data_IF_295413059393
#
_entry.id   IF_295413059393
#
_cell.length_a   1.000
_cell.length_b   1.000
_cell.length_c   1.000
_cell.angle_alpha   90.00
_cell.angle_beta   90.00
_cell.angle_gamma   90.00
#
_symmetry.space_group_name_H-M   'P 1'
#
loop_
_entity.id
_entity.type
_entity.pdbx_description
1 polymer ?
#
# COMPACT_ATOMS: atom_id res chain seq x y z
N UNK A 1 -21.44 10.32 -9.71
CA UNK A 1 -20.81 9.98 -10.53
C UNK A 1 -19.42 9.54 -9.72
N UNK A 2 -18.93 10.86 -8.43
CA UNK A 2 -17.86 10.71 -7.72
C UNK A 2 -17.78 9.25 -6.77
N UNK A 3 -18.72 9.11 -6.41
CA UNK A 3 -18.95 7.79 -5.06
C UNK A 3 -18.68 6.29 -5.80
N UNK A 4 -19.04 6.23 -6.97
CA UNK A 4 -19.13 5.25 -7.77
C UNK A 4 -17.73 5.04 -8.50
N UNK A 5 -17.36 6.00 -8.82
CA UNK A 5 -15.61 5.97 -8.83
C UNK A 5 -14.92 5.52 -7.82
N UNK A 6 -14.96 6.03 -6.65
CA UNK A 6 -14.35 5.87 -5.42
C UNK A 6 -14.58 4.39 -4.80
N UNK A 7 -16.02 3.88 -5.09
CA UNK A 7 -15.95 2.18 -5.00
C UNK A 7 -15.53 1.64 -5.65
N UNK A 8 -14.49 1.86 -6.85
CA UNK A 8 -14.71 1.56 -8.22
C UNK A 8 -12.81 1.48 -8.21
N UNK A 9 -12.10 2.70 -7.60
CA UNK A 9 -10.86 2.56 -7.60
C UNK A 9 -10.48 1.98 -6.03
N UNK A 10 -11.46 2.25 -5.26
CA UNK A 10 -11.46 1.37 -3.88
C UNK A 10 -11.12 -0.17 -3.84
N UNK A 11 -11.83 -0.95 -4.54
CA UNK A 11 -12.18 -1.92 -5.15
C UNK A 11 -10.94 -2.47 -5.43
N UNK A 12 -10.31 -2.19 -6.92
CA UNK A 12 -9.22 -2.43 -7.52
C UNK A 12 -8.10 -2.34 -6.84
N UNK A 13 -7.78 -1.28 -5.68
CA UNK A 13 -6.90 -0.99 -4.93
C UNK A 13 -6.61 -2.22 -4.15
N UNK A 14 -7.65 -2.50 -3.06
CA UNK A 14 -8.22 -3.19 -1.82
C UNK A 14 -7.82 -4.24 -2.71
N UNK A 15 -7.85 -5.59 -4.01
CA UNK A 15 -7.54 -6.44 -4.28
C UNK A 15 -6.54 -6.51 -4.81
N UNK A 16 -5.74 -5.40 -5.66
CA UNK A 16 -3.90 -5.32 -5.70
C UNK A 16 -3.12 -4.95 -4.33
N UNK A 17 -3.82 -4.44 -3.05
CA UNK A 17 -2.65 -3.79 -2.11
C UNK A 17 -2.42 -5.64 -1.27
N UNK A 18 -1.42 -6.31 -1.88
CA UNK A 18 -0.74 -7.11 -1.00
C UNK A 18 0.59 -6.36 -0.72
N UNK A 19 1.28 -7.10 0.79
CA UNK A 19 2.34 -6.34 1.31
C UNK A 19 2.20 -6.88 3.14
N UNK A 20 3.18 -6.31 3.58
CA UNK A 20 3.52 -6.38 4.99
C UNK A 20 2.52 -6.29 5.93
N UNK A 21 1.37 -5.27 6.00
CA UNK A 21 0.02 -4.99 6.00
C UNK A 21 -1.10 -6.10 5.59
N UNK A 22 -0.84 -6.79 4.61
CA UNK A 22 -2.05 -8.17 3.97
C UNK A 22 -1.92 -8.92 4.82
N UNK A 23 -0.41 -9.38 5.01
CA UNK A 23 -0.10 -10.62 5.65
C UNK A 23 -0.20 -10.63 7.59
N UNK A 24 0.02 -9.47 7.95
CA UNK A 24 -0.25 -8.95 8.75
C UNK A 24 -1.54 -9.20 9.50
N UNK A 25 -2.78 -8.26 8.89
CA UNK A 25 -3.85 -8.35 8.51
C UNK A 25 -4.47 -9.82 8.72
N UNK A 26 -4.13 -10.74 7.56
CA UNK A 26 -4.37 -12.13 7.45
C UNK A 26 -4.24 -12.93 8.67
N UNK A 27 -2.45 -12.72 9.14
CA UNK A 27 -2.31 -14.07 10.26
C UNK A 27 -2.88 -13.61 11.86
N UNK A 28 -3.53 -11.87 11.91
CA UNK A 28 -3.27 -11.58 13.24
C UNK A 28 -5.08 -11.92 13.52
N UNK A 29 -6.06 -11.89 11.95
CA UNK A 29 -7.20 -12.59 11.69
C UNK A 29 -7.47 -13.97 12.13
N UNK A 30 -6.53 -14.83 11.67
CA UNK A 30 -6.34 -16.63 12.11
C UNK A 30 -5.83 -16.52 13.08
N UNK A 31 -5.28 -16.13 13.93
CA UNK A 31 -4.16 -16.30 15.56
C UNK A 31 -4.87 -15.61 16.64
N UNK A 32 -5.03 -14.03 16.37
CA UNK A 32 -5.72 -13.08 17.28
C UNK A 32 -7.04 -13.55 17.50
N UNK A 33 -7.70 -14.06 16.34
CA UNK A 33 -9.46 -13.68 16.49
C UNK A 33 -9.74 -12.32 15.52
N UNK A 34 -10.87 -12.48 15.28
CA UNK A 34 -11.89 -11.42 14.88
C UNK A 34 -11.28 -9.61 15.38
N UNK A 35 -11.31 -10.02 16.83
CA UNK A 35 -11.11 -8.26 17.33
C UNK A 35 -9.76 -7.86 17.25
N UNK A 36 -8.56 -8.68 17.56
CA UNK A 36 -7.42 -8.46 16.59
C UNK A 36 -7.25 -8.30 15.28
N UNK A 37 -7.92 -8.47 14.06
CA UNK A 37 -7.49 -8.43 13.34
C UNK A 37 -8.56 -7.10 12.62
N UNK A 38 -9.27 -6.67 13.17
CA UNK A 38 -9.67 -5.07 12.92
C UNK A 38 -9.43 -4.38 13.64
N UNK A 39 -8.66 -4.58 14.87
CA UNK A 39 -8.16 -3.20 15.43
C UNK A 39 -6.55 -3.25 13.98
N UNK A 40 -6.42 -4.39 13.99
CA UNK A 40 -4.53 -3.97 12.76
C UNK A 40 -5.71 -3.51 11.51
N UNK A 41 -7.14 -3.64 11.13
CA UNK A 41 -7.72 -3.06 10.30
C UNK A 41 -7.81 -1.59 9.93
N UNK A 42 -8.39 -0.77 11.45
CA UNK A 42 -8.01 0.14 11.95
C UNK A 42 -6.75 0.86 11.94
N UNK A 43 -6.02 -0.09 12.54
CA UNK A 43 -4.30 0.76 12.28
C UNK A 43 -4.14 1.06 10.46
N UNK A 44 -4.55 0.18 9.90
CA UNK A 44 -3.91 0.28 8.25
C UNK A 44 -4.83 1.62 7.92
N UNK A 45 -5.81 1.08 8.04
CA UNK A 45 -7.14 2.52 7.85
C UNK A 45 -6.63 4.25 8.02
N UNK A 46 -6.27 3.95 9.34
CA UNK A 46 -5.02 5.26 10.23
C UNK A 46 -4.37 5.70 9.18
N UNK A 47 -3.01 4.83 8.84
CA UNK A 47 -2.23 4.60 8.05
C UNK A 47 -2.56 5.52 6.79
N UNK A 48 -3.07 4.87 6.43
CA UNK A 48 -3.54 5.14 4.34
C UNK A 48 -4.40 6.76 4.75
N UNK A 49 -5.49 6.71 6.01
CA UNK A 49 -5.84 8.64 5.61
C UNK A 49 -4.46 9.01 5.65
N UNK A 50 -3.65 9.14 7.04
CA UNK A 50 -3.00 10.04 7.21
C UNK A 50 -2.29 10.22 5.89
N UNK A 51 -1.49 9.48 5.21
CA UNK A 51 -0.87 9.23 3.71
C UNK A 51 -1.43 9.95 3.05
N UNK A 52 -3.11 9.35 2.57
CA UNK A 52 -3.67 10.17 1.31
C UNK A 52 -4.18 11.69 2.24
N UNK A 53 -4.17 11.93 3.54
CA UNK A 53 -4.00 13.34 3.79
C UNK A 53 -2.66 14.44 3.29
N UNK A 54 -1.99 13.54 3.48
CA UNK A 54 -0.61 14.33 3.15
C UNK A 54 -0.10 14.59 2.05
N UNK A 55 -0.64 13.43 0.95
CA UNK A 55 -1.16 14.00 -0.47
C UNK A 55 -1.99 14.97 -0.50
N UNK A 56 -3.15 14.99 -0.24
CA UNK A 56 -4.25 16.01 -0.37
C UNK A 56 -3.51 17.51 -0.45
N UNK A 57 -3.27 17.86 0.83
CA UNK A 57 -2.54 18.52 1.30
C UNK A 57 -1.43 19.68 0.97
N UNK A 58 -0.73 18.57 0.00
CA UNK A 58 0.29 19.82 -1.08
C UNK A 58 1.95 18.43 -0.64
N UNK A 59 1.58 18.20 0.04
CA UNK A 59 2.91 17.30 0.05
C UNK A 59 3.34 16.66 -1.43
N UNK A 60 1.96 16.11 -2.34
CA UNK A 60 2.16 16.18 -3.58
C UNK A 60 2.89 16.83 -4.32
N UNK A 61 3.00 17.90 -4.25
CA UNK A 61 3.90 18.77 -4.96
C UNK A 61 5.45 18.53 -4.24
N UNK A 62 5.96 18.50 -2.98
CA UNK A 62 7.53 17.83 -3.12
C UNK A 62 8.07 16.33 -3.71
N UNK A 63 6.50 15.32 -3.89
CA UNK A 63 6.74 14.41 -4.44
C UNK A 63 7.10 14.50 -5.99
N UNK A 64 6.61 15.36 -6.66
CA UNK A 64 6.56 15.82 -7.74
C UNK A 64 8.63 16.42 -8.23
N UNK A 65 8.89 17.10 -7.21
CA UNK A 65 10.64 17.11 -7.36
C UNK A 65 11.13 16.29 -7.92
N UNK A 66 12.18 16.56 -9.09
CA UNK A 66 12.72 15.01 -9.87
C UNK A 66 13.79 14.57 -8.86
N UNK A 67 14.31 15.44 -8.24
CA UNK A 67 14.91 14.35 -6.83
C UNK A 67 14.41 14.16 -5.97
N UNK A 68 13.54 14.19 -5.69
CA UNK A 68 12.31 13.39 -5.01
C UNK A 68 12.11 11.72 -5.17
N UNK A 69 11.41 12.48 -6.31
CA UNK A 69 10.60 11.26 -7.91
C UNK A 69 11.75 10.30 -7.58
N UNK A 70 13.15 10.49 -7.88
CA UNK A 70 14.28 9.47 -8.45
C UNK A 70 14.75 8.67 -7.05
N UNK A 71 14.90 9.41 -5.99
CA UNK A 71 15.17 9.14 -4.90
C UNK A 71 14.03 7.73 -3.98
N UNK A 72 12.86 8.68 -3.90
CA UNK A 72 11.76 7.95 -3.42
C UNK A 72 11.42 6.48 -4.81
N UNK A 73 11.53 6.19 -6.02
CA UNK A 73 11.53 5.58 -7.03
C UNK A 73 12.57 3.97 -6.71
N UNK A 74 13.87 4.88 -6.35
CA UNK A 74 14.96 3.67 -6.56
C UNK A 74 14.76 3.14 -4.99
N UNK A 75 14.28 3.46 -3.78
CA UNK A 75 13.76 3.11 -2.48
C UNK A 75 12.83 2.32 -2.50
N UNK A 76 11.52 2.67 -3.39
CA UNK A 76 10.93 1.46 -3.83
C UNK A 76 10.71 0.36 -4.32
N UNK A 77 11.87 0.71 -5.21
CA UNK A 77 12.27 -0.64 -6.24
C UNK A 77 13.02 -1.54 -5.48
N UNK A 78 13.76 -0.90 -4.70
CA UNK A 78 14.91 -1.58 -3.47
C UNK A 78 13.92 -2.71 -2.62
N UNK A 79 12.93 -1.87 -1.95
CA UNK A 79 12.07 -2.53 -0.80
C UNK A 79 10.92 -3.74 -1.69
N UNK A 80 10.53 -3.24 -2.64
CA UNK A 80 9.25 -3.79 -3.31
C UNK A 80 10.32 -5.06 -3.75
N UNK A 81 11.41 -5.11 -4.57
CA UNK A 81 12.46 -6.19 -4.63
C UNK A 81 12.68 -7.24 -3.45
N UNK A 82 13.20 -5.94 -2.49
CA UNK A 82 13.51 -7.02 -1.11
C UNK A 82 12.33 -7.99 -0.84
N UNK A 83 11.16 -7.48 -0.64
CA UNK A 83 10.00 -8.16 -0.40
C UNK A 83 9.66 -9.05 -1.24
N UNK A 84 9.58 -9.32 -2.18
CA UNK A 84 9.27 -10.02 -3.46
C UNK A 84 10.08 -11.28 -3.76
N UNK A 85 11.74 -10.67 -3.25
CA UNK A 85 12.47 -11.89 -3.14
C UNK A 85 12.23 -12.54 -2.18
N UNK A 86 12.68 -12.06 -0.82
CA UNK A 86 11.88 -13.08 0.68
C UNK A 86 11.12 -13.55 0.64
N UNK A 87 9.98 -13.37 -0.31
CA UNK A 87 8.94 -14.34 -0.13
C UNK A 87 8.85 -15.26 -1.26
N UNK A 88 9.80 -15.01 -2.41
CA UNK A 88 9.78 -16.53 -3.10
C UNK A 88 10.97 -17.32 -2.33
N UNK A 89 12.01 -16.83 -1.96
CA UNK A 89 13.31 -17.70 -1.26
C UNK A 89 12.63 -17.79 0.14
N UNK A 90 11.82 -17.94 0.70
CA UNK A 90 11.77 -17.97 2.18
C UNK A 90 11.14 -19.21 2.33
N UNK A 91 12.52 -20.04 2.82
CA UNK A 91 11.94 -21.40 3.68
C UNK A 91 11.48 -21.53 4.63
N UNK A 92 11.46 -20.78 5.43
CA UNK A 92 10.63 -20.57 6.84
C UNK A 92 8.94 -20.30 6.35
N UNK A 93 8.15 -21.18 6.38
CA UNK A 93 6.98 -20.72 5.62
C UNK A 93 5.94 -19.84 6.95
N UNK A 94 6.41 -20.25 7.99
CA UNK A 94 6.15 -18.96 9.08
C UNK A 94 5.50 -17.38 8.68
N UNK A 95 4.44 -17.06 9.23
CA UNK A 95 4.06 -15.80 8.82
C UNK A 95 5.22 -14.82 9.66
N UNK A 96 5.43 -14.29 9.40
CA UNK A 96 6.49 -13.31 10.32
C UNK A 96 5.60 -12.67 11.25
N UNK A 97 5.83 -13.54 12.41
CA UNK A 97 5.93 -12.37 13.40
C UNK A 97 6.43 -11.45 13.82
N UNK A 98 5.98 -10.17 13.29
CA UNK A 98 6.60 -9.05 13.62
C UNK A 98 5.89 -8.76 14.73
N UNK A 99 6.33 -9.19 16.39
CA UNK A 99 6.05 -9.12 17.93
C UNK A 99 6.67 -7.90 18.25
N UNK A 100 5.77 -6.61 18.02
CA UNK A 100 6.09 -5.54 18.80
C UNK A 100 5.71 -5.59 20.07
N UNK A 101 6.50 -6.21 20.42
CA UNK A 101 6.11 -6.52 22.08
C UNK A 101 5.38 -4.90 22.95
N UNK A 102 3.78 -5.49 23.22
CA UNK A 102 3.37 -4.79 24.34
C UNK A 102 2.83 -3.52 23.22
N UNK A 103 3.10 -3.63 22.45
CA UNK A 103 2.33 -2.47 21.19
C UNK A 103 0.42 -2.82 20.77
N UNK A 104 -0.64 -2.55 21.04
CA UNK A 104 -2.35 -2.49 20.35
C UNK A 104 -1.64 -2.69 18.81
N UNK A 105 -2.71 -3.61 18.98
CA UNK A 105 -3.31 -4.31 17.14
C UNK A 105 -3.20 -3.28 16.36
N UNK A 106 -3.46 -2.07 16.51
CA UNK A 106 -3.91 -0.63 16.01
C UNK A 106 -2.34 -0.17 15.21
N UNK A 107 -1.18 -0.05 16.40
CA UNK A 107 -0.22 0.37 16.13
C UNK A 107 0.64 -0.57 15.09
N UNK A 108 0.39 -1.97 15.45
CA UNK A 108 1.16 -2.99 14.22
C UNK A 108 0.17 -2.86 13.05
N UNK A 109 -0.85 -2.52 12.58
CA UNK A 109 -1.66 -2.04 11.27
C UNK A 109 -0.85 -0.75 11.04
N UNK A 110 -0.99 0.29 11.73
CA UNK A 110 -0.28 1.26 11.36
C UNK A 110 0.99 1.70 10.66
N UNK A 111 2.20 0.86 11.71
CA UNK A 111 3.29 1.01 10.80
C UNK A 111 3.70 -0.08 9.89
N UNK A 112 3.27 -0.83 10.32
CA UNK A 112 3.01 -2.33 9.17
C UNK A 112 3.18 -1.47 7.59
N UNK A 113 1.23 -0.33 7.58
CA UNK A 113 1.30 0.24 6.39
C UNK A 113 1.62 1.23 5.95
N UNK A 114 2.29 2.38 7.43
CA UNK A 114 2.99 3.10 6.33
C UNK A 114 4.52 3.04 6.26
N UNK A 115 4.90 1.63 7.26
CA UNK A 115 6.82 1.85 6.32
C UNK A 115 6.79 0.44 4.67
N UNK A 116 5.17 0.46 4.55
CA UNK A 116 5.29 -0.11 3.14
C UNK A 116 5.48 1.02 1.87
N UNK A 117 6.71 0.98 1.16
CA UNK A 117 6.98 2.07 0.61
C UNK A 117 5.66 2.12 -0.75
N UNK A 118 4.84 1.60 -1.17
CA UNK A 118 3.93 0.85 -2.30
C UNK A 118 2.91 2.05 -2.04
N UNK A 119 2.26 1.78 -0.30
CA UNK A 119 0.89 2.52 -0.37
C UNK A 119 1.20 3.86 -0.54
N UNK A 120 2.11 4.56 0.10
CA UNK A 120 3.14 5.82 -0.67
C UNK A 120 3.11 6.39 -1.98
N UNK A 121 3.54 5.71 -2.57
CA UNK A 121 3.48 5.87 -4.55
C UNK A 121 2.20 5.72 -4.43
N UNK A 122 1.33 4.33 -4.27
CA UNK A 122 -0.41 4.41 -4.58
C UNK A 122 -0.84 5.79 -4.14
N UNK A 123 -1.18 6.28 -3.08
CA UNK A 123 -1.73 7.29 -2.67
C UNK A 123 -1.13 8.57 -3.51
N UNK A 124 0.00 8.77 -3.91
CA UNK A 124 0.82 9.86 -4.91
C UNK A 124 -0.16 9.61 -6.03
N UNK A 125 -0.08 8.10 -6.69
CA UNK A 125 -0.61 7.93 -7.81
C UNK A 125 -2.12 8.44 -8.18
N UNK A 126 -2.76 7.76 -7.02
CA UNK A 126 -4.26 8.01 -6.48
C UNK A 126 -4.82 9.49 -6.39
N UNK A 127 -4.04 10.51 -5.51
CA UNK A 127 -4.24 11.91 -5.89
C UNK A 127 -3.85 12.37 -6.89
N UNK A 128 -3.02 11.85 -7.80
CA UNK A 128 -2.45 12.62 -9.10
C UNK A 128 -3.58 12.20 -10.09
N UNK A 129 -3.98 11.14 -10.37
CA UNK A 129 -5.31 10.96 -10.66
C UNK A 129 -6.23 11.35 -10.74
N UNK A 130 -6.70 11.73 -9.59
CA UNK A 130 -7.82 12.51 -9.31
C UNK A 130 -7.94 14.19 -9.68
N UNK A 131 -6.86 14.34 -9.32
CA UNK A 131 -6.41 16.02 -9.75
C UNK A 131 -6.67 16.24 -10.82
N UNK A 132 -6.64 15.74 -12.15
CA UNK A 132 -6.34 15.18 -13.26
C UNK A 132 -8.01 16.08 -13.69
N UNK A 133 -8.45 16.76 -14.31
CA UNK A 133 -9.73 17.48 -14.65
C UNK A 133 -10.16 18.39 -13.60
N UNK A 134 -9.56 18.58 -12.50
CA UNK A 134 -10.15 19.71 -11.45
C UNK A 134 -8.69 20.88 -11.12
N UNK A 135 -9.67 21.94 -12.14
CA UNK A 135 -8.37 22.88 -12.60
C UNK A 135 -8.48 24.32 -11.53
N UNK A 136 -9.75 24.22 -10.30
CA UNK A 136 -9.63 25.00 -9.26
C UNK A 136 -8.83 25.27 -8.02
N UNK A 137 -8.59 26.35 -7.57
CA UNK A 137 -7.70 26.18 -5.85
C UNK A 137 -8.52 26.21 -4.98
N UNK A 138 -9.91 26.21 -5.23
CA UNK A 138 -10.68 26.71 -4.30
C UNK A 138 -11.53 25.76 -3.39
N UNK A 139 -11.52 25.72 -1.99
CA UNK A 139 -11.69 24.38 -1.67
C UNK A 139 -12.96 24.05 -1.70
N UNK A 140 -13.94 24.56 -2.79
CA UNK A 140 -15.56 24.01 -3.20
C UNK A 140 -15.38 23.34 -4.64
N UNK A 141 -14.04 23.56 -5.38
CA UNK A 141 -13.74 22.87 -6.44
C UNK A 141 -12.82 21.27 -5.89
N UNK A 142 -12.36 20.97 -5.42
CA UNK A 142 -11.51 19.73 -4.42
C UNK A 142 -12.72 19.18 -3.73
N UNK A 143 -13.57 19.79 -3.66
CA UNK A 143 -14.84 19.57 -2.44
C UNK A 143 -15.05 17.26 -3.62
N UNK A 144 -15.71 17.58 -4.97
CA UNK A 144 -15.27 16.23 -5.29
C UNK A 144 -14.47 15.08 -4.80
N UNK A 145 -12.99 15.95 -5.41
CA UNK A 145 -11.62 14.64 -4.66
C UNK A 145 -11.60 14.27 -3.74
N UNK A 146 -12.03 15.08 -2.63
CA UNK A 146 -12.65 14.98 -1.04
C UNK A 146 -13.50 13.45 -1.21
N UNK A 147 -14.82 14.04 -1.67
CA UNK A 147 -15.89 12.89 -1.51
C UNK A 147 -15.20 11.22 -1.98
N UNK A 148 -14.66 11.58 -3.49
CA UNK A 148 -13.85 9.89 -4.07
C UNK A 148 -12.75 9.19 -2.85
N UNK A 149 -11.87 10.20 -2.28
CA UNK A 149 -11.07 10.06 -1.63
C UNK A 149 -11.32 9.52 -0.36
N UNK A 150 -12.34 9.73 -0.03
CA UNK A 150 -13.11 9.15 1.31
C UNK A 150 -13.73 7.88 0.79
N UNK A 151 -14.56 7.82 0.19
CA UNK A 151 -15.08 6.41 -0.45
C UNK A 151 -14.13 5.35 -0.83
N UNK A 152 -12.99 5.55 -1.27
CA UNK A 152 -12.07 5.14 -1.79
C UNK A 152 -11.75 4.41 -0.09
N UNK A 153 -11.63 5.37 0.42
CA UNK A 153 -10.72 4.70 2.22
C UNK A 153 -11.61 3.75 2.76
N UNK A 154 -13.27 4.26 2.93
CA UNK A 154 -14.27 3.38 3.22
C UNK A 154 -14.43 2.50 2.44
N UNK A 155 -13.76 1.94 1.24
CA UNK A 155 -14.14 0.93 0.42
C UNK A 155 -12.80 0.04 0.64
N UNK A 156 -11.88 0.52 1.18
CA UNK A 156 -10.34 -0.30 1.68
C UNK A 156 -10.82 -0.90 3.22
N UNK A 157 -11.27 0.08 3.88
CA UNK A 157 -11.39 -0.30 5.19
C UNK A 157 -12.80 -1.43 5.12
N UNK A 158 -13.69 -1.26 4.18
CA UNK A 158 -14.76 -2.77 4.62
C UNK A 158 -14.35 -4.27 3.86
N UNK A 159 -13.00 -3.75 3.07
CA UNK A 159 -12.13 -4.50 2.03
C UNK A 159 -11.75 -5.44 3.20
N UNK A 160 -11.20 -4.73 3.78
CA UNK A 160 -9.97 -5.00 5.09
C UNK A 160 -11.15 -5.82 6.13
N UNK A 161 -11.95 -5.63 6.29
CA UNK A 161 -12.68 -5.96 7.69
C UNK A 161 -12.94 -7.29 7.01
N UNK A 162 -13.59 -7.62 5.47
CA UNK A 162 -13.89 -8.72 4.67
C UNK A 162 -12.62 -9.62 5.14
N UNK A 163 -11.73 -9.51 4.51
CA UNK A 163 -10.22 -9.85 4.71
C UNK A 163 -10.18 -10.55 6.00
N UNK A 164 -10.20 -9.90 7.12
CA UNK A 164 -10.42 -10.00 8.73
C UNK A 164 -11.25 -11.34 9.09
N UNK A 165 -12.41 -11.16 8.32
CA UNK A 165 -13.83 -12.04 8.86
C UNK A 165 -13.63 -13.38 7.82
N UNK A 166 -12.89 -13.67 6.23
CA UNK A 166 -12.37 -14.74 5.76
C UNK A 166 -11.58 -14.79 6.55
N UNK A 167 -10.53 -14.59 6.92
CA UNK A 167 -9.41 -15.04 7.33
C UNK A 167 -9.73 -16.11 8.57
N UNK A 168 -9.98 -15.52 9.98
CA UNK A 168 -10.80 -16.45 10.94
C UNK A 168 -11.98 -17.80 9.90
N UNK A 169 -12.30 -17.39 9.30
CA UNK A 169 -13.19 -18.26 9.03
C UNK A 169 -12.51 -20.15 8.52
N UNK A 170 -11.43 -19.35 7.24
CA UNK A 170 -10.51 -20.16 6.62
C UNK A 170 -9.27 -20.35 6.93
N UNK A 171 -8.77 -19.67 8.18
CA UNK A 171 -7.52 -19.93 8.87
C UNK A 171 -7.23 -20.72 9.31
N UNK A 172 -8.36 -21.88 10.04
CA UNK A 172 -8.71 -23.34 10.38
C UNK A 172 -8.20 -23.81 9.95
N UNK A 173 -8.64 -23.75 8.23
CA UNK A 173 -8.48 -25.05 7.29
C UNK A 173 -7.22 -24.43 6.19
N UNK A 174 -6.27 -23.71 6.45
CA UNK A 174 -5.37 -23.45 5.79
C UNK A 174 -3.92 -24.12 5.72
N UNK A 175 -3.78 -24.81 5.21
CA UNK A 175 -2.14 -25.70 5.17
C UNK A 175 -1.30 -24.79 5.08
N UNK A 176 -0.07 -25.34 5.89
CA UNK A 176 1.22 -24.50 5.30
C UNK A 176 1.68 -24.49 3.86
N UNK A 177 1.14 -25.42 3.60
CA UNK A 177 1.64 -25.32 2.20
C UNK A 177 0.75 -24.56 1.14
N UNK A 178 -0.76 -24.52 1.25
CA UNK A 178 -1.23 -23.08 0.12
C UNK A 178 -0.75 -22.08 0.93
N UNK A 179 -0.43 -21.74 2.10
CA UNK A 179 0.44 -20.75 2.77
C UNK A 179 1.27 -19.95 2.00
N UNK A 180 2.44 -21.52 1.71
CA UNK A 180 3.59 -20.99 1.27
C UNK A 180 3.73 -20.57 -0.75
N UNK A 181 2.36 -21.50 -1.16
CA UNK A 181 2.00 -21.49 -2.35
C UNK A 181 1.75 -20.23 -2.94
N UNK A 182 0.99 -19.18 -1.78
CA UNK A 182 0.42 -17.89 -1.88
C UNK A 182 1.16 -16.99 -1.90
N UNK A 183 1.97 -16.87 -0.84
CA UNK A 183 3.56 -16.00 -0.39
C UNK A 183 4.22 -16.33 -1.63
N UNK A 184 4.74 -17.32 -1.96
CA UNK A 184 5.39 -17.50 -3.55
C UNK A 184 4.77 -16.22 -4.73
N UNK A 185 3.16 -16.85 -5.25
CA UNK A 185 2.79 -16.36 -6.14
C UNK A 185 2.63 -14.48 -5.91
N UNK A 186 2.34 -14.07 -4.29
CA UNK A 186 2.80 -13.05 -4.43
C UNK A 186 4.24 -11.98 -4.77
N UNK A 187 4.99 -13.29 -3.81
CA UNK A 187 6.70 -12.90 -4.27
C UNK A 187 6.99 -12.67 -5.82
N UNK A 188 6.47 -13.14 -6.60
CA UNK A 188 6.38 -13.31 -8.12
C UNK A 188 6.25 -11.66 -8.64
N UNK A 189 4.70 -11.74 -8.25
CA UNK A 189 4.45 -10.27 -8.86
C UNK A 189 4.86 -9.40 -8.17
N UNK A 190 5.39 -9.04 -6.97
CA UNK A 190 5.85 -7.99 -6.10
C UNK A 190 7.37 -7.32 -6.86
N UNK A 191 8.27 -8.98 -7.22
CA UNK A 191 9.20 -8.85 -7.84
C UNK A 191 9.26 -8.54 -9.10
N UNK A 192 7.80 -8.71 -9.92
CA UNK A 192 7.82 -7.95 -11.08
C UNK A 192 7.76 -6.20 -10.96
N UNK A 193 6.50 -6.04 -10.18
CA UNK A 193 6.48 -4.97 -10.02
C UNK A 193 8.12 -4.19 -9.30
N UNK A 194 8.56 -4.62 -8.60
CA UNK A 194 9.69 -4.15 -8.24
C UNK A 194 11.10 -4.04 -9.18
N UNK A 195 11.02 -4.99 -10.10
CA UNK A 195 11.68 -4.76 -11.58
C UNK A 195 11.08 -3.50 -11.93
N UNK A 196 10.14 -3.50 -12.35
CA UNK A 196 9.36 -2.05 -13.57
C UNK A 196 10.06 -0.69 -12.56
N UNK A 197 9.77 -0.75 -11.51
CA UNK A 197 10.17 0.18 -10.75
C UNK A 197 11.69 0.91 -11.05
N UNK A 198 12.53 -0.57 -10.57
CA UNK A 198 13.72 -0.81 -10.91
C UNK A 198 14.25 0.04 -12.24
N UNK A 199 13.91 -0.16 -13.73
CA UNK A 199 13.51 0.13 -14.53
C UNK A 199 13.27 1.42 -14.70
N UNK A 200 12.68 2.30 -14.01
CA UNK A 200 12.17 3.12 -14.11
C UNK A 200 12.72 4.26 -13.45
N UNK A 201 13.97 3.88 -12.17
CA UNK A 201 14.70 4.41 -11.56
C UNK A 201 15.64 4.55 -12.83
N UNK A 202 15.89 3.70 -13.38
CA UNK A 202 17.51 3.87 -14.11
C UNK A 202 17.31 4.79 -15.29
N UNK A 203 15.82 4.57 -16.07
CA UNK A 203 15.74 5.91 -16.90
C UNK A 203 15.39 7.19 -16.45
N UNK A 204 15.20 7.40 -14.89
CA UNK A 204 15.02 8.80 -14.31
C UNK A 204 16.55 9.11 -14.04
N UNK A 205 17.28 8.40 -13.70
CA UNK A 205 18.65 8.67 -13.48
C UNK A 205 19.44 8.57 -14.44
N UNK A 206 19.47 8.22 -15.57
CA UNK A 206 20.01 8.92 -17.07
C UNK A 206 19.63 9.82 -17.19
N UNK A 207 18.24 10.05 -17.54
CA UNK A 207 17.88 11.89 -17.89
C UNK A 207 18.34 12.84 -16.67
N UNK A 208 18.51 12.70 -15.69
CA UNK A 208 18.70 13.62 -14.11
C UNK A 208 20.61 13.73 -14.44
N UNK A 209 21.48 12.47 -14.92
CA UNK A 209 22.77 12.94 -15.07
C UNK A 209 22.54 13.72 -16.71
N UNK A 210 21.85 13.39 -17.65
CA UNK A 210 22.42 13.77 -18.56
C UNK A 210 21.46 15.66 -18.24
N UNK A 211 20.61 16.08 -17.74
CA UNK A 211 19.98 17.57 -17.19
C UNK A 211 21.45 17.80 -16.25
N UNK A 212 22.22 17.17 -15.78
CA UNK A 212 22.89 18.10 -14.84
C UNK A 212 24.28 18.07 -15.21
N UNK A 213 24.70 17.70 -16.24
CA UNK A 213 26.19 17.37 -16.96
C UNK A 213 26.10 18.77 -17.51
N UNK A 214 26.89 19.96 -17.29
CA UNK A 214 27.02 21.06 -18.39
C UNK A 214 27.68 20.67 -19.54
N UNK A 215 27.40 21.16 -20.72
CA UNK A 215 27.81 21.60 -21.79
C UNK A 215 29.42 22.31 -22.14
#
# INVERSE_FOLDING_TARGET
>A
LSIGKGIWYGFLIGILSFGPSFFTLIHTGIQGGKRQGMQVALGIFLSELFVALLCFFGLSHYFMAPMFKLVFTGLAAAAILYLGLTAIFSKNHKIPEITVKGSSSVYRGFFMNIINPFVMLLWVSVIATLSVGYEGESLHDRLPILVELITILCTLLCLDLGKVYLSHYIGRKLSERVYALVNRYFGVILSGIGLYFAYHFVLLLTTWIQAVRPH
#
